data_IF_753873159791
#
_entry.id   IF_753873159791
#
_cell.length_a   1.000
_cell.length_b   1.000
_cell.length_c   1.000
_cell.angle_alpha   90.00
_cell.angle_beta   90.00
_cell.angle_gamma   90.00
#
_symmetry.space_group_name_H-M   'P 1'
#
loop_
_entity.id
_entity.type
_entity.pdbx_description
1 polymer ?
#
# COMPACT_ATOMS: atom_id res chain seq x y z
N UNK A 1 76.55 -59.49 3.14
CA UNK A 1 75.57 -58.82 2.31
C UNK A 1 75.93 -57.48 3.51
N UNK A 2 76.60 -56.07 3.31
CA UNK A 2 76.76 -55.32 4.01
C UNK A 2 76.03 -54.20 4.65
N UNK A 3 75.54 -54.03 5.46
CA UNK A 3 74.82 -53.36 6.26
C UNK A 3 75.37 -51.99 6.31
N UNK A 4 75.06 -50.99 5.86
CA UNK A 4 75.76 -49.81 5.41
C UNK A 4 75.65 -48.62 6.55
N UNK A 5 76.70 -48.22 7.38
CA UNK A 5 76.34 -47.49 8.38
C UNK A 5 75.35 -46.12 8.04
N UNK A 6 73.98 -46.15 8.19
CA UNK A 6 73.17 -45.28 7.93
C UNK A 6 73.60 -43.64 8.89
N UNK A 7 74.39 -42.67 7.57
CA UNK A 7 74.91 -41.47 8.10
C UNK A 7 73.84 -40.71 8.93
N UNK A 8 74.11 -40.57 9.85
CA UNK A 8 73.70 -39.04 11.23
C UNK A 8 72.86 -38.74 10.62
N UNK A 9 73.61 -38.39 9.41
CA UNK A 9 72.62 -37.10 8.89
C UNK A 9 71.27 -37.46 7.94
N UNK A 10 71.58 -38.63 7.44
CA UNK A 10 70.41 -39.69 6.67
C UNK A 10 69.41 -40.45 7.07
N UNK A 11 69.88 -40.37 8.63
CA UNK A 11 68.90 -41.01 9.65
C UNK A 11 67.88 -39.61 10.20
N UNK A 12 68.14 -38.71 9.99
CA UNK A 12 67.85 -37.03 10.62
C UNK A 12 66.88 -36.48 9.26
N UNK A 13 66.92 -37.24 8.40
CA UNK A 13 66.64 -36.65 7.07
C UNK A 13 65.06 -37.73 6.74
N UNK A 14 65.27 -38.24 7.13
CA UNK A 14 64.05 -39.88 6.89
C UNK A 14 63.63 -39.71 8.55
N UNK A 15 63.78 -39.29 9.13
CA UNK A 15 63.02 -39.28 10.54
C UNK A 15 62.23 -37.93 10.25
N UNK A 16 62.50 -36.66 9.96
CA UNK A 16 62.18 -35.23 9.77
C UNK A 16 61.21 -35.45 8.48
N UNK A 17 61.15 -36.44 7.59
CA UNK A 17 60.21 -37.04 6.43
C UNK A 17 59.06 -37.86 6.55
N UNK A 18 59.70 -38.46 7.63
CA UNK A 18 58.25 -39.24 8.45
C UNK A 18 57.41 -38.46 9.14
N UNK A 19 58.29 -37.49 10.08
CA UNK A 19 57.58 -37.01 10.88
C UNK A 19 56.11 -35.99 9.96
N UNK A 20 57.12 -35.46 9.25
CA UNK A 20 56.14 -34.34 7.89
C UNK A 20 54.96 -35.16 7.22
N UNK A 21 55.47 -36.38 7.15
CA UNK A 21 54.57 -36.82 6.41
C UNK A 21 53.13 -37.15 7.35
N UNK A 22 53.21 -37.67 8.56
CA UNK A 22 52.28 -37.59 9.86
C UNK A 22 52.08 -36.88 10.16
N UNK A 23 52.57 -35.27 10.31
CA UNK A 23 51.78 -33.93 10.14
C UNK A 23 50.67 -33.84 9.33
N UNK A 24 51.19 -34.05 8.18
CA UNK A 24 50.61 -33.96 6.78
C UNK A 24 48.85 -35.03 6.45
N UNK A 25 49.67 -35.39 6.88
CA UNK A 25 48.35 -36.86 7.05
C UNK A 25 47.27 -37.09 8.34
N UNK A 26 48.22 -36.27 9.79
CA UNK A 26 46.70 -36.49 10.70
C UNK A 26 46.13 -35.02 10.93
N UNK A 27 47.34 -33.69 10.19
CA UNK A 27 46.86 -32.43 10.69
C UNK A 27 46.01 -32.03 9.43
N UNK A 28 46.55 -32.16 8.23
CA UNK A 28 45.67 -31.80 7.18
C UNK A 28 44.28 -32.62 6.15
N UNK A 29 44.61 -34.20 6.95
CA UNK A 29 43.51 -34.95 5.98
C UNK A 29 43.12 -35.58 7.31
N UNK A 30 43.26 -35.51 8.84
CA UNK A 30 42.38 -35.95 9.74
C UNK A 30 41.20 -35.56 10.53
N UNK A 31 41.25 -34.28 9.63
CA UNK A 31 39.94 -33.63 10.24
C UNK A 31 38.68 -33.30 9.13
N UNK A 32 38.64 -34.00 7.79
CA UNK A 32 37.73 -34.36 7.20
C UNK A 32 36.40 -35.32 6.45
N UNK A 33 36.31 -35.28 8.72
CA UNK A 33 35.05 -36.43 8.72
C UNK A 33 34.24 -35.02 8.24
N UNK A 34 33.39 -34.81 7.05
CA UNK A 34 32.37 -34.37 7.03
C UNK A 34 31.42 -34.78 7.95
N UNK A 35 31.53 -34.21 9.07
CA UNK A 35 30.42 -34.16 10.09
C UNK A 35 28.72 -34.31 8.79
N UNK A 36 28.61 -35.22 7.99
CA UNK A 36 27.20 -35.50 7.95
C UNK A 36 26.61 -35.08 8.65
N UNK A 37 26.21 -34.20 8.96
CA UNK A 37 24.77 -34.10 10.33
C UNK A 37 23.86 -34.46 9.13
N UNK A 38 23.43 -36.28 9.52
CA UNK A 38 22.13 -36.33 9.17
C UNK A 38 21.27 -35.95 9.78
N UNK A 39 20.35 -35.42 9.38
CA UNK A 39 19.35 -34.65 9.72
C UNK A 39 18.54 -36.37 10.51
N UNK A 40 19.15 -36.53 11.68
CA UNK A 40 18.40 -37.45 12.61
C UNK A 40 17.36 -36.32 13.38
N UNK A 41 16.43 -35.67 12.35
CA UNK A 41 15.33 -35.20 13.03
C UNK A 41 14.50 -36.60 13.44
N UNK A 42 14.44 -36.45 14.86
CA UNK A 42 13.84 -37.40 15.22
C UNK A 42 12.83 -37.94 14.72
N UNK A 43 12.29 -39.45 14.56
CA UNK A 43 10.76 -39.71 13.48
C UNK A 43 9.60 -38.78 14.59
N UNK A 44 9.95 -38.90 15.61
CA UNK A 44 8.82 -37.73 16.10
C UNK A 44 8.65 -36.46 16.02
N UNK A 45 9.97 -35.85 15.79
CA UNK A 45 9.75 -34.64 15.69
C UNK A 45 9.30 -33.78 14.20
N UNK A 46 9.80 -34.74 12.98
CA UNK A 46 9.40 -34.85 12.19
C UNK A 46 7.75 -35.06 12.05
N UNK A 47 6.86 -36.09 12.73
CA UNK A 47 5.80 -36.51 12.59
C UNK A 47 5.08 -35.26 13.59
N UNK A 48 5.42 -34.75 14.67
CA UNK A 48 5.61 -33.69 15.18
C UNK A 48 5.12 -32.01 14.61
N UNK A 49 5.99 -31.89 13.12
CA UNK A 49 6.17 -31.14 12.49
C UNK A 49 4.90 -31.16 11.49
N UNK A 50 4.94 -32.15 10.87
CA UNK A 50 3.60 -32.31 9.79
C UNK A 50 2.35 -32.72 10.10
N UNK A 51 1.99 -32.74 11.45
CA UNK A 51 0.90 -32.37 12.73
C UNK A 51 0.47 -31.43 12.03
N UNK A 52 1.69 -30.25 12.92
CA UNK A 52 1.32 -29.15 12.59
C UNK A 52 1.27 -28.10 11.53
N UNK A 53 1.86 -28.65 10.12
CA UNK A 53 1.71 -28.21 9.00
C UNK A 53 0.14 -28.86 8.46
N UNK A 54 0.20 -29.59 8.37
CA UNK A 54 -1.55 -30.26 8.54
C UNK A 54 -2.54 -29.43 9.27
N UNK A 55 -2.22 -29.13 10.21
CA UNK A 55 -3.38 -27.97 10.92
C UNK A 55 -3.48 -26.41 10.61
N UNK A 56 -2.06 -26.03 10.14
CA UNK A 56 -2.06 -24.46 9.48
C UNK A 56 -2.59 -24.69 7.84
N UNK A 57 -2.54 -26.14 7.44
CA UNK A 57 -3.27 -26.16 5.91
C UNK A 57 -4.51 -26.33 5.63
N UNK A 58 -5.07 -27.02 6.94
CA UNK A 58 -6.42 -27.16 7.34
C UNK A 58 -7.43 -25.82 7.54
N UNK A 59 -6.32 -25.08 8.23
CA UNK A 59 -6.86 -23.15 8.89
C UNK A 59 -7.06 -22.50 6.94
N UNK A 60 -5.98 -22.60 6.55
CA UNK A 60 -6.21 -21.99 4.80
C UNK A 60 -7.20 -21.94 4.63
N UNK A 61 -8.25 -22.82 4.08
CA UNK A 61 -9.68 -22.64 3.29
C UNK A 61 -10.50 -21.44 4.21
N UNK A 62 -10.34 -21.56 5.74
CA UNK A 62 -11.03 -20.92 6.41
C UNK A 62 -10.59 -18.81 6.29
N UNK A 63 -9.21 -18.66 6.38
CA UNK A 63 -8.87 -17.64 6.29
C UNK A 63 -9.23 -16.95 4.88
N UNK A 64 -8.71 -17.90 3.79
CA UNK A 64 -9.03 -17.63 2.67
C UNK A 64 -10.68 -17.01 2.18
N UNK A 65 -11.95 -17.62 2.73
CA UNK A 65 -13.26 -17.00 2.89
C UNK A 65 -13.62 -15.60 3.62
N UNK A 66 -12.66 -15.84 4.72
CA UNK A 66 -12.69 -14.38 5.33
C UNK A 66 -12.20 -13.55 4.97
N UNK A 67 -10.59 -13.66 4.06
CA UNK A 67 -10.24 -12.50 3.17
C UNK A 67 -11.10 -12.22 1.98
N UNK A 68 -11.22 -13.26 1.55
CA UNK A 68 -12.96 -12.79 0.62
C UNK A 68 -13.85 -11.91 0.91
N UNK A 69 -14.68 -12.47 1.73
CA UNK A 69 -15.69 -11.77 2.38
C UNK A 69 -15.28 -10.44 2.58
N UNK A 70 -14.23 -10.12 3.51
CA UNK A 70 -13.56 -8.77 4.02
C UNK A 70 -13.21 -7.95 2.32
N UNK A 71 -12.22 -8.31 1.76
CA UNK A 71 -12.45 -7.83 0.42
C UNK A 71 -13.58 -7.75 -0.37
N UNK A 72 -14.51 -8.48 -0.46
CA UNK A 72 -15.60 -7.48 -0.85
C UNK A 72 -16.77 -7.24 -0.60
N UNK A 73 -16.37 -6.76 0.97
CA UNK A 73 -17.01 -5.74 1.99
C UNK A 73 -16.48 -4.34 1.50
N UNK A 74 -15.22 -4.63 1.54
CA UNK A 74 -14.46 -3.13 1.40
C UNK A 74 -14.57 -2.69 0.07
N UNK A 75 -14.49 -3.03 -1.19
CA UNK A 75 -15.04 -3.08 -2.12
C UNK A 75 -16.42 -2.77 -2.39
N UNK A 76 -17.11 -2.79 -2.04
CA UNK A 76 -18.43 -2.72 -1.97
C UNK A 76 -18.81 -1.00 -1.23
N UNK A 77 -17.86 -0.96 0.18
CA UNK A 77 -17.84 -0.01 0.31
C UNK A 77 -17.03 1.63 -0.02
N UNK A 78 -16.38 0.39 -0.65
CA UNK A 78 -14.70 1.67 -1.57
C UNK A 78 -16.07 1.61 -2.62
N UNK A 79 -17.09 1.45 -3.52
CA UNK A 79 -17.74 2.03 -4.57
C UNK A 79 -17.81 3.28 -5.17
N UNK A 80 -17.98 4.17 -4.12
CA UNK A 80 -17.92 5.34 -3.68
C UNK A 80 -16.92 6.78 -3.75
N UNK A 81 -15.67 5.64 -3.66
CA UNK A 81 -14.47 6.46 -3.81
C UNK A 81 -14.03 6.53 -5.36
N UNK A 82 -13.66 8.03 -5.88
CA UNK A 82 -13.47 8.72 -7.32
C UNK A 82 -12.21 7.82 -7.53
N UNK A 83 -12.11 6.73 -8.56
CA UNK A 83 -11.39 6.57 -9.33
C UNK A 83 -10.19 7.12 -10.32
N UNK A 84 -9.14 7.42 -9.93
CA UNK A 84 -8.27 8.06 -11.10
C UNK A 84 -6.60 7.87 -10.76
N UNK A 85 -6.33 8.48 -11.92
CA UNK A 85 -4.64 8.15 -11.57
C UNK A 85 -4.26 9.02 -11.14
N UNK A 86 -4.49 10.37 -11.24
CA UNK A 86 -4.17 11.69 -10.81
C UNK A 86 -5.09 12.54 -10.06
N UNK A 87 -4.64 13.28 -9.17
CA UNK A 87 -5.32 14.34 -8.77
C UNK A 87 -5.98 15.09 -9.58
N UNK A 88 -5.38 16.00 -10.27
CA UNK A 88 -6.07 16.65 -11.22
C UNK A 88 -7.23 15.85 -12.61
N UNK A 89 -6.97 14.90 -12.54
CA UNK A 89 -8.17 13.61 -12.96
C UNK A 89 -9.09 13.65 -11.93
N UNK A 90 -9.22 13.40 -10.71
CA UNK A 90 -9.90 13.35 -9.82
C UNK A 90 -10.73 14.46 -9.64
N UNK A 91 -10.04 15.60 -9.84
CA UNK A 91 -10.80 16.83 -9.80
C UNK A 91 -11.30 17.06 -10.90
N UNK A 92 -11.13 16.72 -11.90
CA UNK A 92 -11.92 16.74 -13.38
C UNK A 92 -12.95 16.31 -13.27
N UNK A 93 -13.17 15.07 -12.34
CA UNK A 93 -14.67 14.27 -13.08
C UNK A 93 -15.55 14.60 -11.61
N UNK A 94 -14.90 15.30 -10.72
CA UNK A 94 -16.12 15.38 -9.54
C UNK A 94 -16.38 17.02 -10.31
N UNK A 95 -15.46 17.73 -10.70
CA UNK A 95 -16.38 18.49 -11.36
C UNK A 95 -17.36 18.46 -12.68
N UNK A 96 -16.86 17.46 -12.99
CA UNK A 96 -17.71 16.90 -14.51
C UNK A 96 -19.00 16.45 -13.35
N UNK A 97 -19.36 15.61 -12.18
CA UNK A 97 -20.44 15.22 -11.66
C UNK A 97 -21.19 16.20 -11.56
N UNK A 98 -20.12 16.97 -10.73
CA UNK A 98 -20.99 18.65 -10.24
C UNK A 98 -21.47 19.06 -11.58
N UNK A 99 -21.31 19.27 -12.75
CA UNK A 99 -21.77 19.86 -13.58
C UNK A 99 -22.87 19.23 -14.43
N UNK A 100 -22.91 18.05 -14.05
CA UNK A 100 -24.18 16.80 -14.38
C UNK A 100 -25.28 17.03 -14.11
N UNK A 101 -25.15 17.16 -12.54
CA UNK A 101 -26.30 17.25 -11.44
C UNK A 101 -26.31 18.71 -11.60
N UNK A 102 -25.63 19.37 -11.95
CA UNK A 102 -26.19 21.15 -11.63
C UNK A 102 -27.10 21.31 -13.26
N UNK A 103 -26.61 21.00 -14.47
CA UNK A 103 -27.40 20.80 -15.55
C UNK A 103 -28.82 20.44 -15.66
N UNK A 104 -28.75 19.21 -15.02
CA UNK A 104 -29.91 18.74 -14.47
C UNK A 104 -31.15 18.91 -13.73
N UNK A 105 -30.61 20.29 -13.14
CA UNK A 105 -31.27 21.64 -12.13
C UNK A 105 -31.38 22.72 -12.64
N UNK A 106 -31.00 22.97 -14.14
CA UNK A 106 -31.31 24.13 -14.81
C UNK A 106 -30.20 25.06 -14.39
N UNK A 107 -28.65 24.87 -13.48
CA UNK A 107 -27.82 25.62 -13.04
C UNK A 107 -26.58 25.33 -13.69
N UNK A 108 -26.46 26.61 -14.25
CA UNK A 108 -24.89 26.61 -15.29
C UNK A 108 -23.92 27.39 -13.68
N UNK A 109 -23.44 25.99 -13.46
CA UNK A 109 -22.32 26.01 -12.63
C UNK A 109 -20.80 25.87 -13.20
N UNK A 110 -20.34 26.96 -12.77
CA UNK A 110 -18.75 27.53 -13.05
C UNK A 110 -17.82 27.24 -12.57
N UNK A 111 -16.64 26.36 -12.67
CA UNK A 111 -15.35 26.25 -11.93
C UNK A 111 -14.99 27.27 -11.42
N UNK A 112 -14.65 27.74 -10.66
CA UNK A 112 -13.40 28.53 -10.15
C UNK A 112 -12.44 28.04 -10.41
N UNK A 113 -11.33 29.23 -10.90
CA UNK A 113 -9.98 29.36 -11.05
C UNK A 113 -9.32 29.21 -9.66
N UNK A 114 -8.23 28.01 -9.89
CA UNK A 114 -7.63 27.46 -9.40
C UNK A 114 -7.91 26.17 -8.00
N UNK A 115 -8.11 25.07 -8.71
CA UNK A 115 -8.21 23.72 -7.79
C UNK A 115 -7.21 23.73 -6.64
N UNK A 116 -7.75 23.59 -4.99
CA UNK A 116 -6.92 23.48 -4.34
C UNK A 116 -5.67 22.02 -4.32
N UNK A 117 -4.79 21.94 -3.83
CA UNK A 117 -3.89 20.58 -3.99
C UNK A 117 -4.80 19.32 -2.63
N UNK A 118 -4.54 18.49 -3.49
CA UNK A 118 -5.43 17.20 -2.48
C UNK A 118 -5.01 17.33 -0.94
N UNK A 119 -5.75 16.88 -0.03
CA UNK A 119 -5.22 16.76 1.62
C UNK A 119 -5.41 15.02 1.77
N UNK A 120 -4.45 15.06 2.74
CA UNK A 120 -4.87 13.77 3.43
C UNK A 120 -5.95 13.91 4.48
N UNK A 121 -7.03 13.26 4.02
CA UNK A 121 -7.63 12.72 4.77
C UNK A 121 -7.51 11.78 6.31
N UNK A 122 -7.39 10.42 6.04
CA UNK A 122 -6.78 9.23 6.69
C UNK A 122 -5.32 9.04 6.52
N UNK A 123 -5.23 7.38 6.78
CA UNK A 123 -3.77 6.82 6.36
C UNK A 123 -3.94 6.31 4.59
N UNK A 124 -5.18 5.99 4.44
CA UNK A 124 -5.18 5.03 3.00
C UNK A 124 -5.94 5.78 2.26
N UNK A 125 -6.59 6.86 2.84
CA UNK A 125 -7.43 8.08 1.65
C UNK A 125 -6.96 9.50 2.18
N UNK A 126 -7.48 10.37 1.00
CA UNK A 126 -7.20 11.45 0.50
C UNK A 126 -8.73 12.16 0.29
N UNK A 127 -8.20 13.48 0.02
CA UNK A 127 -9.28 14.72 -0.23
C UNK A 127 -9.14 15.45 -1.35
N UNK A 128 -9.97 15.16 -2.40
CA UNK A 128 -9.78 16.11 -3.29
C UNK A 128 -11.06 17.06 -3.49
N UNK A 129 -11.00 19.07 -3.57
CA UNK A 129 -11.77 19.70 -3.10
C UNK A 129 -12.02 20.66 -4.41
N UNK A 130 -13.32 20.67 -4.76
CA UNK A 130 -13.57 21.79 -6.39
C UNK A 130 -14.38 22.73 -5.85
N UNK A 131 -13.83 24.16 -5.88
CA UNK A 131 -14.78 25.54 -5.61
C UNK A 131 -15.30 25.60 -6.64
N UNK A 132 -17.04 25.96 -6.79
CA UNK A 132 -17.70 26.13 -7.66
C UNK A 132 -18.80 27.17 -7.38
N UNK A 133 -19.11 28.35 -8.50
CA UNK A 133 -20.28 29.25 -8.45
C UNK A 133 -21.10 29.52 -9.35
N UNK A 134 -22.31 29.54 -8.78
CA UNK A 134 -23.33 29.58 -9.66
C UNK A 134 -24.61 30.87 -9.03
N UNK A 135 -25.31 30.84 -9.89
CA UNK A 135 -26.80 31.75 -9.60
C UNK A 135 -27.84 31.17 -10.11
N UNK A 136 -28.36 31.03 -8.94
CA UNK A 136 -29.65 29.73 -9.14
C UNK A 136 -30.85 30.39 -8.11
N UNK A 137 -32.31 29.79 -8.33
CA UNK A 137 -33.15 30.17 -7.43
C UNK A 137 -33.39 29.28 -6.47
N UNK A 138 -33.94 29.65 -4.88
CA UNK A 138 -33.90 28.55 -3.91
C UNK A 138 -34.34 27.65 -4.31
N UNK A 139 -35.10 27.43 -5.06
CA UNK A 139 -36.18 25.96 -5.05
C UNK A 139 -34.92 25.04 -6.18
N UNK A 140 -34.52 25.31 -6.98
CA UNK A 140 -33.44 24.74 -7.67
C UNK A 140 -31.76 24.67 -6.77
N UNK A 141 -31.63 25.50 -6.01
CA UNK A 141 -30.30 25.39 -5.15
C UNK A 141 -31.03 24.21 -4.07
N UNK A 142 -32.29 23.91 -3.86
CA UNK A 142 -32.52 22.94 -2.72
C UNK A 142 -32.47 21.56 -3.53
N UNK A 143 -32.64 21.56 -4.56
CA UNK A 143 -33.20 20.17 -5.69
C UNK A 143 -31.98 19.79 -6.23
N UNK A 144 -30.76 21.01 -6.19
CA UNK A 144 -29.45 20.53 -6.90
C UNK A 144 -28.51 19.88 -5.99
N UNK A 145 -28.61 20.52 -4.53
CA UNK A 145 -27.89 19.85 -2.73
C UNK A 145 -29.06 18.58 -2.54
N UNK A 146 -30.07 18.50 -2.87
CA UNK A 146 -30.99 16.93 -2.80
C UNK A 146 -30.58 15.78 -4.28
N UNK A 147 -29.67 16.41 -5.18
CA UNK A 147 -29.62 15.61 -6.07
C UNK A 147 -28.22 14.74 -5.93
N UNK A 148 -27.24 16.07 -5.26
CA UNK A 148 -26.20 15.59 -5.07
C UNK A 148 -25.88 14.65 -3.71
N UNK A 149 -26.71 14.54 -2.91
CA UNK A 149 -26.82 13.83 -1.80
C UNK A 149 -27.23 12.22 -2.01
N UNK A 150 -27.94 12.10 -3.53
CA UNK A 150 -28.43 10.96 -4.18
C UNK A 150 -27.28 10.46 -5.22
N UNK A 151 -26.01 10.98 -5.12
CA UNK A 151 -24.99 10.41 -5.98
C UNK A 151 -24.15 9.45 -5.50
N UNK A 152 -23.62 8.50 -6.38
CA UNK A 152 -22.97 7.01 -5.95
C UNK A 152 -21.59 7.48 -5.34
N UNK A 153 -21.24 8.60 -5.55
CA UNK A 153 -19.86 8.94 -4.98
C UNK A 153 -20.22 9.49 -4.05
N UNK A 154 -18.76 9.68 -2.66
CA UNK A 154 -18.77 9.77 -1.55
C UNK A 154 -18.14 11.41 -1.54
N UNK A 155 -19.54 12.34 -1.99
CA UNK A 155 -19.39 13.64 -1.73
C UNK A 155 -19.56 14.05 -0.19
N UNK A 156 -18.61 15.36 -0.16
CA UNK A 156 -19.27 16.50 1.38
C UNK A 156 -19.05 17.23 0.61
N UNK A 157 -19.91 18.62 1.43
CA UNK A 157 -19.73 20.05 1.28
C UNK A 157 -19.04 20.69 2.46
N UNK A 158 -17.83 21.20 2.35
CA UNK A 158 -16.88 21.83 2.66
C UNK A 158 -17.62 23.37 3.14
N UNK A 159 -17.80 23.85 2.35
CA UNK A 159 -18.18 25.42 2.52
C UNK A 159 -19.04 25.92 1.49
N UNK A 160 -20.33 26.28 1.97
CA UNK A 160 -21.43 27.19 1.27
C UNK A 160 -21.20 28.91 1.51
N UNK A 161 -21.58 29.48 0.67
CA UNK A 161 -21.51 31.34 0.56
C UNK A 161 -22.49 31.21 0.49
N UNK A 162 -23.90 31.34 0.79
CA UNK A 162 -24.93 32.13 -0.25
C UNK A 162 -25.03 33.58 0.20
N UNK A 163 -25.03 34.70 -0.84
CA UNK A 163 -25.41 36.11 -1.12
C UNK A 163 -26.72 36.10 -1.52
N UNK A 164 -27.49 36.98 -1.15
CA UNK A 164 -28.57 37.15 -1.77
C UNK A 164 -28.67 38.33 -2.88
N UNK A 165 -29.06 38.01 -3.79
CA UNK A 165 -29.11 39.07 -5.09
C UNK A 165 -30.34 39.77 -4.82
N UNK A 166 -29.92 41.18 -5.11
CA UNK A 166 -31.02 42.21 -4.69
C UNK A 166 -31.97 42.40 -5.87
N UNK A 167 -32.34 41.16 -6.42
CA UNK A 167 -32.70 41.08 -7.41
C UNK A 167 -34.44 40.72 -7.43
N UNK A 168 -35.50 41.35 -8.02
CA UNK A 168 -36.63 41.18 -8.01
C UNK A 168 -37.33 39.39 -8.21
N UNK A 169 -35.57 38.99 -8.87
CA UNK A 169 -35.91 37.07 -9.22
C UNK A 169 -35.92 36.39 -7.89
N UNK A 170 -35.55 36.79 -7.01
CA UNK A 170 -35.13 36.09 -5.86
C UNK A 170 -34.16 35.07 -6.16
N UNK A 171 -33.05 35.69 -7.12
CA UNK A 171 -31.92 34.76 -7.39
C UNK A 171 -30.31 35.01 -5.72
N UNK A 172 -30.04 34.00 -5.92
CA UNK A 172 -29.49 33.82 -4.80
C UNK A 172 -27.93 33.36 -5.74
N UNK A 173 -26.73 33.90 -5.31
CA UNK A 173 -25.57 33.81 -5.77
C UNK A 173 -24.75 32.66 -4.76
N UNK A 174 -24.37 31.82 -4.82
CA UNK A 174 -23.99 30.42 -4.44
C UNK A 174 -22.29 30.25 -5.05
N UNK A 175 -21.95 30.18 -3.72
CA UNK A 175 -20.30 29.97 -3.82
C UNK A 175 -20.29 28.48 -3.44
N UNK A 176 -20.00 27.11 -4.10
CA UNK A 176 -19.63 25.90 -2.99
C UNK A 176 -18.68 25.31 -3.09
N UNK A 177 -17.78 24.48 -2.07
CA UNK A 177 -16.64 24.02 -1.87
C UNK A 177 -17.56 22.31 -1.96
N UNK A 178 -17.18 21.71 -2.79
CA UNK A 178 -17.43 20.05 -2.83
C UNK A 178 -15.99 19.12 -2.99
N UNK A 179 -15.99 18.70 -1.59
CA UNK A 179 -14.94 17.35 -1.72
C UNK A 179 -15.66 16.11 -1.84
N UNK A 180 -14.69 15.23 -2.60
CA UNK A 180 -14.49 14.05 -3.03
C UNK A 180 -13.07 12.88 -1.99
N UNK A 181 -13.88 11.88 -1.85
CA UNK A 181 -12.83 10.57 -1.26
C UNK A 181 -12.29 10.51 -2.40
N UNK A 182 -10.66 10.17 -2.16
CA UNK A 182 -9.79 9.67 -3.40
C UNK A 182 -8.68 8.89 -2.41
N UNK A 183 -8.22 7.81 -3.56
CA UNK A 183 -7.34 7.28 -2.85
C UNK A 183 -5.56 7.79 -2.41
N UNK A 184 -4.98 7.61 -0.64
CA UNK A 184 -3.78 8.06 -0.60
C UNK A 184 -2.23 8.37 -1.47
N UNK A 185 -2.26 7.37 -2.49
CA UNK A 185 -1.18 7.63 -3.50
C UNK A 185 -1.60 8.76 -4.27
N UNK A 186 -2.59 9.66 -4.15
CA UNK A 186 -3.00 11.24 -5.09
C UNK A 186 -2.48 11.99 -4.32
N UNK A 187 -2.26 11.65 -3.29
CA UNK A 187 -1.92 12.96 -2.45
C UNK A 187 -0.78 12.89 -2.33
N UNK A 188 -0.21 14.39 -2.52
CA UNK A 188 1.17 14.75 -2.66
C UNK A 188 1.93 14.09 -0.44
N UNK A 189 3.08 13.91 -0.63
CA UNK A 189 3.79 13.53 0.33
C UNK A 189 3.94 14.80 0.79
N UNK A 190 3.81 15.32 1.74
CA UNK A 190 4.61 16.75 2.28
C UNK A 190 5.97 16.64 2.71
N UNK A 191 7.03 17.12 1.49
CA UNK A 191 8.54 16.62 1.67
C UNK A 191 8.59 17.27 3.03
N UNK A 192 8.78 16.60 4.49
CA UNK A 192 9.32 17.38 5.57
C UNK A 192 10.44 18.08 5.48
N UNK A 193 10.10 19.76 5.68
CA UNK A 193 11.18 20.73 5.64
C UNK A 193 12.30 19.93 6.71
N UNK A 194 13.46 19.49 5.81
CA UNK A 194 14.33 19.16 6.45
C UNK A 194 14.65 20.09 7.79
N UNK A 195 14.44 19.31 9.12
CA UNK A 195 15.34 20.28 10.28
C UNK A 195 16.32 20.24 10.30
N UNK A 196 16.98 21.73 10.12
CA UNK A 196 18.14 22.21 10.25
C UNK A 196 18.55 22.15 11.41
#
# INVERSE_FOLDING_TARGET
MTVGTLDRRTLFVLLGGLLLIVVLRFGVYGDRATQVVAPSESIPAAESRLGRLRQIAATVPGKEAVLKKASAELESREKGILKADTAAQAQAQLLNVIHTVAAANGIDARGAEGFPAPKPLATDYGEVSVPVTFTCGIDQFVNFLAALANEPEILATSEIQVTGGNDKRKNVQVRLSLSAVVPRKLVPEKKGMAAF
#
